data_IF_547796086811
#
_entry.id   IF_547796086811
#
_cell.length_a   1.000
_cell.length_b   1.000
_cell.length_c   1.000
_cell.angle_alpha   90.00
_cell.angle_beta   90.00
_cell.angle_gamma   90.00
#
_symmetry.space_group_name_H-M   'P 1'
#
loop_
_entity.id
_entity.type
_entity.pdbx_description
1 polymer ?
#
# COMPACT_ATOMS: atom_id res chain seq x y z
N UNK A 1 -55.63 -74.81 -6.87
CA UNK A 1 -55.08 -75.09 -7.45
C UNK A 1 -53.98 -74.57 -7.52
N UNK A 2 -52.64 -75.01 -6.80
CA UNK A 2 -51.05 -75.63 -7.26
C UNK A 2 -50.28 -74.27 -8.31
N UNK A 3 -49.47 -73.62 -6.64
CA UNK A 3 -48.24 -74.08 -6.38
C UNK A 3 -47.23 -74.76 -6.89
N UNK A 4 -46.25 -74.22 -7.56
CA UNK A 4 -44.70 -74.53 -7.15
C UNK A 4 -43.79 -73.24 -7.81
N UNK A 5 -42.88 -72.38 -6.65
CA UNK A 5 -41.87 -72.92 -6.74
C UNK A 5 -40.44 -72.58 -7.54
N UNK A 6 -39.17 -72.08 -7.43
CA UNK A 6 -38.21 -72.37 -6.88
C UNK A 6 -37.09 -71.43 -7.25
N UNK A 7 -36.90 -70.73 -5.75
CA UNK A 7 -35.67 -71.13 -5.00
C UNK A 7 -34.19 -70.49 -5.18
N UNK A 8 -33.48 -70.03 -4.78
CA UNK A 8 -31.89 -70.02 -4.29
C UNK A 8 -31.51 -69.04 -3.16
N UNK A 9 -31.94 -69.16 -1.97
CA UNK A 9 -30.62 -70.05 -1.43
C UNK A 9 -29.45 -69.11 -1.23
N UNK A 10 -29.92 -68.76 0.37
CA UNK A 10 -28.42 -68.10 1.56
C UNK A 10 -27.22 -67.67 0.98
N UNK A 11 -27.27 -66.18 2.11
CA UNK A 11 -26.12 -66.59 3.12
C UNK A 11 -26.04 -65.50 4.05
N UNK A 12 -26.07 -65.55 5.36
CA UNK A 12 -25.19 -64.90 6.30
C UNK A 12 -23.90 -64.24 6.57
N UNK A 13 -23.50 -63.08 6.58
CA UNK A 13 -22.58 -62.62 7.47
C UNK A 13 -22.73 -61.36 7.93
N UNK A 14 -22.80 -61.20 9.44
CA UNK A 14 -22.45 -60.29 9.89
C UNK A 14 -21.25 -59.96 9.83
N UNK A 15 -20.51 -58.80 9.42
CA UNK A 15 -19.35 -58.15 9.68
C UNK A 15 -19.30 -56.68 9.86
N UNK A 16 -19.14 -56.68 11.27
CA UNK A 16 -18.79 -54.88 11.43
C UNK A 16 -17.81 -54.75 10.68
N UNK A 17 -17.32 -53.19 10.10
CA UNK A 17 -16.20 -52.83 9.93
C UNK A 17 -16.04 -51.15 9.77
N UNK A 18 -16.60 -50.12 10.31
CA UNK A 18 -15.26 -49.55 10.44
C UNK A 18 -15.78 -48.24 9.52
N UNK A 19 -15.49 -46.79 10.63
CA UNK A 19 -15.85 -45.51 10.67
C UNK A 19 -15.26 -44.21 9.01
N UNK A 20 -15.61 -44.05 8.42
CA UNK A 20 -15.26 -43.27 7.40
C UNK A 20 -15.37 -41.48 8.09
N UNK A 21 -14.42 -41.38 9.08
CA UNK A 21 -14.36 -40.15 9.69
C UNK A 21 -14.84 -38.95 8.06
N UNK A 22 -15.56 -38.00 8.40
CA UNK A 22 -16.50 -36.85 7.91
C UNK A 22 -15.43 -35.89 8.33
N UNK A 23 -14.20 -36.19 7.06
CA UNK A 23 -13.22 -34.53 6.74
C UNK A 23 -13.99 -33.48 6.17
N UNK A 24 -14.58 -33.02 6.50
CA UNK A 24 -15.30 -31.80 6.22
C UNK A 24 -15.42 -30.36 6.68
N UNK A 25 -13.89 -29.86 7.46
CA UNK A 25 -13.78 -28.84 8.08
C UNK A 25 -12.56 -28.40 6.89
N UNK A 26 -12.49 -27.60 6.49
CA UNK A 26 -11.47 -26.83 5.79
C UNK A 26 -11.24 -26.23 4.33
N UNK A 27 -12.43 -25.19 4.10
CA UNK A 27 -12.67 -24.17 3.16
C UNK A 27 -13.30 -22.78 3.77
N UNK A 28 -12.22 -22.36 4.48
CA UNK A 28 -13.05 -21.06 4.94
C UNK A 28 -12.00 -19.82 4.72
N UNK A 29 -10.46 -20.29 4.74
CA UNK A 29 -9.52 -18.93 4.14
C UNK A 29 -9.36 -18.06 2.86
N UNK A 30 -10.29 -19.01 2.02
CA UNK A 30 -10.44 -18.00 0.71
C UNK A 30 -11.34 -17.07 0.39
N UNK A 31 -12.28 -17.26 1.40
CA UNK A 31 -13.68 -15.80 1.58
C UNK A 31 -12.60 -14.77 2.03
N UNK A 32 -12.12 -14.83 3.50
CA UNK A 32 -11.84 -13.47 4.40
C UNK A 32 -10.72 -12.64 3.17
N UNK A 33 -9.65 -13.43 2.59
CA UNK A 33 -8.84 -12.65 2.06
C UNK A 33 -9.97 -12.25 0.41
N UNK A 34 -10.81 -12.58 -0.13
CA UNK A 34 -11.57 -11.79 -1.06
C UNK A 34 -12.21 -10.99 -0.79
N UNK A 35 -12.64 -10.88 0.36
CA UNK A 35 -13.67 -9.82 0.81
C UNK A 35 -12.93 -8.15 1.58
N UNK A 36 -11.61 -8.69 2.01
CA UNK A 36 -10.54 -7.27 2.07
C UNK A 36 -10.44 -6.90 0.91
N UNK A 37 -9.85 -7.32 -0.33
CA UNK A 37 -9.42 -7.29 -1.39
C UNK A 37 -11.10 -6.29 -2.31
N UNK A 38 -11.85 -6.98 -1.91
CA UNK A 38 -12.82 -6.69 -2.34
C UNK A 38 -13.72 -5.09 -2.19
N UNK A 39 -13.46 -5.01 -0.21
CA UNK A 39 -13.96 -3.87 0.09
C UNK A 39 -12.79 -2.53 -0.21
N UNK A 40 -11.49 -2.86 -0.34
CA UNK A 40 -10.50 -2.02 -0.40
C UNK A 40 -10.69 -1.29 -1.99
N UNK A 41 -11.37 -2.38 -2.47
CA UNK A 41 -11.77 -1.89 -4.59
C UNK A 41 -12.86 -1.26 -4.47
N UNK A 42 -14.18 -1.67 -3.81
CA UNK A 42 -15.59 -0.88 -3.93
C UNK A 42 -15.09 0.50 -3.03
N UNK A 43 -14.13 0.64 -2.16
CA UNK A 43 -13.70 2.03 -1.13
C UNK A 43 -12.71 2.93 -2.36
N UNK A 44 -12.32 2.46 -3.23
CA UNK A 44 -11.79 3.54 -4.51
C UNK A 44 -12.20 3.56 -5.33
N UNK A 45 -12.95 2.58 -5.77
CA UNK A 45 -14.03 3.10 -6.98
C UNK A 45 -15.01 3.91 -6.53
N UNK A 46 -15.46 3.43 -5.63
CA UNK A 46 -16.58 4.91 -4.57
C UNK A 46 -15.56 6.31 -4.72
N UNK A 47 -14.39 5.90 -4.48
CA UNK A 47 -13.60 7.95 -4.14
C UNK A 47 -13.04 8.13 -5.63
N UNK A 48 -13.08 7.01 -6.74
CA UNK A 48 -12.73 7.48 -8.26
C UNK A 48 -14.06 8.30 -8.86
N UNK A 49 -15.36 7.77 -8.09
CA UNK A 49 -16.92 8.24 -9.18
C UNK A 49 -17.28 9.27 -8.22
N UNK A 50 -16.65 9.60 -7.17
CA UNK A 50 -17.06 11.07 -6.41
C UNK A 50 -16.22 11.78 -6.63
N UNK A 51 -14.74 11.70 -7.18
CA UNK A 51 -14.28 12.84 -7.68
C UNK A 51 -14.26 13.11 -9.10
N UNK A 52 -14.81 11.85 -9.89
CA UNK A 52 -14.85 12.07 -11.53
C UNK A 52 -16.39 13.06 -11.83
N UNK A 53 -17.18 12.70 -10.90
CA UNK A 53 -18.51 13.70 -10.75
C UNK A 53 -18.08 15.21 -10.31
N UNK A 54 -17.50 15.20 -8.98
CA UNK A 54 -17.07 16.73 -8.66
C UNK A 54 -15.80 17.25 -9.51
N UNK A 55 -15.49 17.13 -10.84
CA UNK A 55 -14.42 17.25 -11.26
C UNK A 55 -15.17 17.48 -12.89
N UNK A 56 -16.43 16.56 -13.32
CA UNK A 56 -17.24 16.82 -14.39
C UNK A 56 -18.18 18.16 -13.91
N UNK A 57 -18.34 17.87 -12.65
CA UNK A 57 -19.58 18.96 -11.98
C UNK A 57 -18.87 20.59 -12.25
N UNK A 58 -17.43 20.84 -12.47
CA UNK A 58 -16.54 22.02 -12.56
C UNK A 58 -16.67 22.24 -13.72
N UNK A 59 -16.63 21.64 -15.27
CA UNK A 59 -16.36 21.85 -16.23
C UNK A 59 -17.25 21.83 -17.45
N UNK A 60 -17.19 22.96 -18.18
CA UNK A 60 -17.86 23.39 -19.75
C UNK A 60 -18.41 22.22 -20.44
N UNK A 61 -18.90 22.41 -21.28
CA UNK A 61 -19.25 21.22 -21.66
C UNK A 61 -18.16 20.12 -22.77
N UNK A 62 -17.45 21.27 -23.16
CA UNK A 62 -16.22 20.56 -23.64
C UNK A 62 -15.44 19.59 -23.08
N UNK A 63 -14.88 20.14 -21.88
CA UNK A 63 -14.68 19.33 -20.78
C UNK A 63 -14.94 18.34 -20.17
N UNK A 64 -16.35 18.53 -20.24
CA UNK A 64 -17.20 17.24 -19.56
C UNK A 64 -17.24 16.35 -20.74
N UNK A 65 -17.16 16.35 -21.60
CA UNK A 65 -17.38 15.36 -22.75
C UNK A 65 -15.56 15.06 -22.94
N UNK A 66 -14.74 15.92 -23.43
CA UNK A 66 -13.70 15.07 -23.09
C UNK A 66 -13.16 14.65 -21.90
N UNK A 67 -13.36 14.88 -20.63
CA UNK A 67 -13.40 14.08 -18.97
C UNK A 67 -13.88 12.43 -19.52
N UNK A 68 -15.31 12.19 -20.37
CA UNK A 68 -15.55 11.16 -20.20
C UNK A 68 -14.99 10.23 -21.07
N UNK A 69 -14.39 10.69 -22.38
CA UNK A 69 -13.61 10.28 -23.18
C UNK A 69 -12.48 9.68 -22.33
N UNK A 70 -12.21 10.40 -21.99
CA UNK A 70 -10.58 10.49 -21.18
C UNK A 70 -10.66 8.74 -19.90
N UNK A 71 -11.85 8.84 -19.66
CA UNK A 71 -12.47 7.57 -18.70
C UNK A 71 -12.76 6.68 -19.11
N UNK A 72 -13.05 6.55 -20.47
CA UNK A 72 -13.10 5.09 -21.13
C UNK A 72 -11.84 4.82 -21.69
N UNK A 73 -10.88 5.58 -22.34
CA UNK A 73 -9.84 5.57 -22.51
C UNK A 73 -9.31 4.66 -21.21
N UNK A 74 -9.00 5.17 -20.38
CA UNK A 74 -8.73 4.61 -18.80
C UNK A 74 -8.86 3.47 -18.77
N UNK A 75 -10.31 3.24 -18.93
CA UNK A 75 -10.92 1.61 -18.05
C UNK A 75 -10.38 0.70 -19.04
N UNK A 76 -10.15 1.07 -20.49
CA UNK A 76 -9.85 -0.04 -21.24
C UNK A 76 -8.27 -0.43 -20.88
N UNK A 77 -7.96 0.77 -20.65
CA UNK A 77 -6.31 0.76 -20.38
C UNK A 77 -6.04 -0.06 -19.32
N UNK A 78 -6.78 0.23 -18.15
CA UNK A 78 -6.41 -0.28 -17.37
C UNK A 78 -7.31 -2.10 -17.41
N UNK A 79 -8.02 -2.49 -17.99
CA UNK A 79 -8.45 -3.47 -18.23
C UNK A 79 -7.80 -4.62 -18.59
N UNK A 80 -6.96 -3.76 -19.74
CA UNK A 80 -5.79 -4.68 -20.96
C UNK A 80 -4.75 -4.51 -19.89
N UNK A 81 -4.01 -4.14 -19.09
CA UNK A 81 -2.65 -4.11 -18.22
C UNK A 81 -3.16 -5.21 -16.77
N UNK A 82 -4.31 -5.17 -16.86
CA UNK A 82 -4.66 -5.76 -15.48
C UNK A 82 -5.14 -7.16 -16.04
N UNK A 83 -5.05 -7.44 -17.38
CA UNK A 83 -5.24 -8.79 -17.67
C UNK A 83 -7.13 -9.14 -17.43
N UNK A 84 -7.44 -8.08 -17.41
CA UNK A 84 -9.13 -8.63 -17.25
C UNK A 84 -10.13 -8.27 -18.58
N UNK A 85 -11.33 -9.06 -18.55
CA UNK A 85 -12.11 -8.88 -19.86
C UNK A 85 -12.83 -7.20 -19.61
N UNK A 86 -12.71 -6.87 -21.06
CA UNK A 86 -12.81 -5.10 -21.26
C UNK A 86 -14.42 -5.21 -20.71
N UNK A 87 -14.62 -4.04 -19.55
CA UNK A 87 -16.23 -3.77 -19.00
C UNK A 87 -16.18 -5.05 -17.91
N UNK A 88 -15.07 -5.77 -17.98
CA UNK A 88 -15.29 -6.85 -16.47
C UNK A 88 -15.19 -5.93 -15.24
N UNK A 89 -15.82 -5.94 -14.03
CA UNK A 89 -15.65 -5.40 -12.73
C UNK A 89 -15.11 -6.71 -12.24
N UNK A 90 -13.23 -6.95 -12.19
CA UNK A 90 -13.10 -7.80 -11.27
C UNK A 90 -12.49 -7.11 -10.14
N UNK A 91 -12.42 -7.62 -8.99
CA UNK A 91 -11.99 -6.71 -7.92
C UNK A 91 -10.68 -7.76 -7.52
N UNK A 92 -9.21 -7.05 -8.11
CA UNK A 92 -8.18 -7.31 -7.27
C UNK A 92 -7.22 -6.89 -7.01
N UNK A 93 -5.93 -6.84 -6.59
CA UNK A 93 -5.32 -5.80 -6.54
C UNK A 93 -4.76 -5.12 -7.27
N UNK A 94 -5.13 -5.55 -8.73
CA UNK A 94 -3.93 -4.78 -9.58
C UNK A 94 -5.45 -3.67 -9.84
N UNK A 95 -6.68 -4.33 -10.48
CA UNK A 95 -7.94 -3.01 -10.62
C UNK A 95 -7.78 -2.41 -9.47
N UNK A 96 -7.55 -2.56 -8.24
CA UNK A 96 -7.86 -1.75 -6.88
C UNK A 96 -6.82 -0.94 -7.10
N UNK A 97 -5.41 -1.05 -7.03
CA UNK A 97 -4.22 -0.63 -7.43
C UNK A 97 -4.25 0.82 -8.59
N UNK A 98 -4.59 0.29 -9.69
CA UNK A 98 -5.12 1.13 -10.95
C UNK A 98 -6.21 2.44 -10.72
N UNK A 99 -7.07 1.59 -10.13
CA UNK A 99 -8.44 2.70 -9.41
C UNK A 99 -8.35 3.70 -8.68
N UNK A 100 -7.51 3.67 -7.93
CA UNK A 100 -6.82 4.27 -6.85
C UNK A 100 -6.01 5.26 -7.20
N UNK A 101 -5.48 5.28 -8.05
CA UNK A 101 -4.37 6.01 -8.99
C UNK A 101 -4.99 6.98 -9.61
N UNK A 102 -5.66 6.68 -10.48
CA UNK A 102 -7.01 7.53 -11.15
C UNK A 102 -7.44 8.28 -10.62
N UNK A 103 -8.48 7.95 -8.92
CA UNK A 103 -8.98 8.93 -8.27
C UNK A 103 -7.80 9.86 -7.54
N UNK A 104 -6.38 9.66 -7.70
CA UNK A 104 -5.36 10.75 -6.88
C UNK A 104 -5.01 11.55 -8.32
N UNK A 105 -5.29 11.17 -9.57
CA UNK A 105 -5.59 12.05 -10.76
C UNK A 105 -6.03 12.86 -11.24
N UNK A 106 -7.67 12.51 -10.71
CA UNK A 106 -8.58 13.37 -11.00
C UNK A 106 -8.42 14.01 -9.86
N UNK A 107 -7.94 13.83 -8.48
CA UNK A 107 -8.60 14.75 -7.16
C UNK A 107 -7.01 15.41 -7.51
N UNK A 108 -5.74 15.90 -7.97
CA UNK A 108 -4.61 16.45 -8.74
C UNK A 108 -5.72 17.41 -9.74
N UNK A 109 -6.38 17.26 -10.56
CA UNK A 109 -7.20 18.12 -11.40
C UNK A 109 -7.77 18.83 -10.58
N UNK A 110 -8.73 18.36 -9.72
CA UNK A 110 -9.45 19.17 -8.84
C UNK A 110 -9.14 19.97 -7.90
N UNK A 111 -7.29 19.39 -7.29
CA UNK A 111 -6.67 20.35 -6.71
C UNK A 111 -5.91 21.33 -6.73
N UNK A 112 -5.96 21.97 -8.65
CA UNK A 112 -6.22 23.50 -8.59
C UNK A 112 -6.82 24.50 -7.64
N UNK A 113 -7.50 23.99 -6.78
CA UNK A 113 -8.19 24.93 -5.28
C UNK A 113 -8.66 24.20 -4.22
N UNK A 114 -7.42 23.10 -4.09
CA UNK A 114 -7.37 22.18 -2.14
C UNK A 114 -6.83 22.42 -1.42
N UNK A 115 -5.84 23.78 -1.60
CA UNK A 115 -4.27 23.67 -1.55
C UNK A 115 -3.96 24.22 0.62
N UNK A 116 -4.78 23.72 1.75
CA UNK A 116 -4.87 24.75 2.79
C UNK A 116 -3.95 23.22 3.93
N UNK A 117 -4.86 21.45 3.85
CA UNK A 117 -5.02 20.58 4.86
C UNK A 117 -3.52 20.34 3.93
N UNK A 118 -3.32 19.80 2.57
CA UNK A 118 -2.16 19.65 2.10
C UNK A 118 -0.92 20.22 2.05
N UNK A 119 -0.97 20.94 1.49
CA UNK A 119 0.06 22.78 1.94
C UNK A 119 0.54 22.24 2.98
N UNK A 120 -0.66 22.60 4.32
CA UNK A 120 -0.02 22.53 5.81
C UNK A 120 0.43 21.16 6.46
N UNK A 121 0.27 19.56 5.52
CA UNK A 121 1.07 18.76 5.57
C UNK A 121 2.22 19.04 5.33
N UNK A 122 2.25 19.19 4.04
CA UNK A 122 3.20 19.39 3.24
C UNK A 122 4.65 20.33 3.72
N UNK A 123 4.25 21.55 4.26
CA UNK A 123 5.22 22.19 5.08
C UNK A 123 5.45 22.09 6.53
N UNK A 124 4.70 20.78 7.02
CA UNK A 124 5.05 20.24 8.34
C UNK A 124 5.83 19.30 8.44
N UNK A 125 5.90 18.56 7.59
CA UNK A 125 6.70 17.51 7.06
C UNK A 125 8.26 18.10 6.06
N UNK A 126 8.13 19.40 5.57
CA UNK A 126 9.04 19.01 4.59
C UNK A 126 10.35 19.67 5.27
N UNK A 127 11.70 20.05 5.10
CA UNK A 127 12.77 19.75 5.67
C UNK A 127 13.73 18.56 5.55
N UNK A 128 14.35 18.90 6.70
CA UNK A 128 16.39 17.73 7.23
C UNK A 128 15.04 17.08 8.38
N UNK A 129 15.30 15.79 8.14
CA UNK A 129 14.85 14.98 9.23
C UNK A 129 15.96 14.19 10.15
N UNK A 130 16.09 13.26 10.84
CA UNK A 130 17.18 12.76 11.63
C UNK A 130 17.16 11.85 12.86
N UNK A 131 17.37 11.22 12.89
CA UNK A 131 18.00 10.16 14.30
C UNK A 131 19.04 9.58 13.93
N UNK A 132 19.72 9.96 15.91
CA UNK A 132 20.99 9.06 15.57
C UNK A 132 20.94 8.48 17.19
N UNK A 133 21.47 7.70 17.48
CA UNK A 133 21.85 6.91 18.66
C UNK A 133 23.03 6.16 18.47
N UNK A 134 24.04 6.25 19.34
CA UNK A 134 25.38 5.95 19.85
C UNK A 134 24.81 4.18 20.61
N UNK A 135 23.67 3.74 20.64
CA UNK A 135 24.06 2.90 21.42
C UNK A 135 24.32 1.13 21.08
N UNK A 136 25.02 0.60 21.29
CA UNK A 136 24.66 -0.84 20.32
C UNK A 136 26.10 -0.71 19.29
N UNK A 137 25.52 -0.92 18.10
CA UNK A 137 25.94 -0.86 16.77
C UNK A 137 25.45 0.50 16.11
N UNK A 138 24.56 0.83 16.72
CA UNK A 138 24.50 2.86 16.58
C UNK A 138 23.35 2.25 15.88
N UNK A 139 22.55 3.11 15.34
CA UNK A 139 21.56 3.86 14.25
C UNK A 139 21.48 4.87 13.60
N UNK A 140 21.45 5.21 12.75
CA UNK A 140 21.62 6.35 11.95
C UNK A 140 20.56 6.13 10.86
N UNK A 141 19.44 7.32 11.23
CA UNK A 141 18.86 7.43 10.00
C UNK A 141 18.29 8.55 9.61
N UNK A 142 18.63 9.59 8.18
CA UNK A 142 18.08 10.69 7.23
C UNK A 142 16.68 10.58 6.56
N UNK A 143 15.91 11.93 6.66
CA UNK A 143 15.35 11.67 5.50
C UNK A 143 15.62 13.63 5.01
N UNK A 144 15.47 13.73 4.23
CA UNK A 144 15.67 14.89 3.61
C UNK A 144 13.90 14.90 2.45
N UNK A 145 13.04 15.65 2.98
CA UNK A 145 11.68 15.84 2.31
C UNK A 145 12.07 17.48 1.50
N UNK A 146 12.10 17.43 0.23
CA UNK A 146 11.94 18.60 -0.01
C UNK A 146 10.89 19.65 -0.11
N UNK A 147 10.65 20.77 0.21
CA UNK A 147 9.65 22.51 -0.01
C UNK A 147 8.23 21.56 -0.94
N UNK A 148 7.84 22.26 -0.84
CA UNK A 148 5.96 21.74 -1.54
C UNK A 148 6.40 22.77 -2.89
N UNK A 149 6.35 22.38 -3.94
CA UNK A 149 6.34 23.04 -5.04
C UNK A 149 6.70 22.22 -6.26
N UNK A 150 7.38 21.55 -6.51
CA UNK A 150 8.68 20.97 -6.88
C UNK A 150 9.48 19.47 -6.87
N UNK A 151 9.02 18.69 -5.45
CA UNK A 151 9.13 17.53 -4.88
C UNK A 151 8.86 16.31 -5.44
N UNK A 152 8.47 15.49 -6.28
CA UNK A 152 7.69 13.99 -5.76
C UNK A 152 8.83 13.44 -5.29
N UNK A 153 9.98 13.49 -5.21
CA UNK A 153 11.42 12.91 -5.19
C UNK A 153 12.24 13.60 -3.62
N UNK A 154 12.68 12.93 -2.50
CA UNK A 154 13.99 13.33 -1.53
C UNK A 154 14.96 12.36 -1.54
N UNK A 155 15.53 12.27 -0.69
CA UNK A 155 16.68 11.56 -0.14
C UNK A 155 16.26 10.70 1.23
N UNK A 156 16.86 9.53 1.03
CA UNK A 156 17.28 9.17 2.53
C UNK A 156 18.13 8.43 2.63
N UNK A 157 18.59 7.64 3.91
CA UNK A 157 19.67 6.93 4.45
C UNK A 157 19.06 6.26 6.07
N UNK A 158 19.61 5.21 6.15
CA UNK A 158 19.77 4.12 7.23
C UNK A 158 20.77 3.30 7.28
N UNK A 159 20.79 3.24 8.49
CA UNK A 159 22.51 2.49 8.96
C UNK A 159 22.69 2.23 10.42
N UNK A 160 23.37 1.77 10.41
CA UNK A 160 24.54 1.30 11.35
C UNK A 160 25.99 1.83 11.38
N UNK A 161 26.74 1.63 12.60
CA UNK A 161 28.30 1.89 12.29
C UNK A 161 28.90 0.75 11.27
N UNK A 162 28.49 0.11 11.02
CA UNK A 162 29.14 -0.66 10.03
C UNK A 162 28.33 -1.06 8.59
N UNK A 163 27.37 -0.78 8.61
CA UNK A 163 26.51 -0.94 7.29
C UNK A 163 25.68 0.07 6.93
N UNK A 164 24.89 0.40 6.05
CA UNK A 164 24.05 1.65 5.86
C UNK A 164 23.82 1.32 4.29
N UNK A 165 22.54 1.79 4.17
CA UNK A 165 21.76 2.22 2.78
C UNK A 165 21.08 3.46 2.65
N UNK A 166 21.22 3.75 1.07
CA UNK A 166 21.18 5.35 1.12
C UNK A 166 20.41 5.31 -0.56
N UNK A 167 19.43 6.06 -0.70
CA UNK A 167 19.25 6.78 -2.24
C UNK A 167 18.39 7.64 -2.25
N UNK A 168 17.09 7.27 -2.75
CA UNK A 168 15.80 8.06 -3.00
C UNK A 168 14.58 7.91 -2.96
N UNK A 169 13.34 8.88 -2.66
CA UNK A 169 12.27 8.49 -2.56
C UNK A 169 11.11 9.01 -3.29
N UNK A 170 9.96 8.28 -3.96
CA UNK A 170 8.97 9.41 -4.50
C UNK A 170 7.89 9.52 -3.11
N UNK A 171 7.06 10.27 -3.62
CA UNK A 171 6.42 10.68 -1.96
C UNK A 171 5.30 10.75 -2.49
N UNK A 172 4.07 10.91 -2.37
CA UNK A 172 2.61 11.05 -2.37
C UNK A 172 1.83 11.64 -0.94
N UNK A 173 1.06 12.17 -0.83
CA UNK A 173 0.05 12.65 -0.04
C UNK A 173 -1.28 11.76 -0.21
N UNK A 174 -1.61 10.87 0.80
CA UNK A 174 -2.75 10.28 1.27
C UNK A 174 -3.38 10.11 2.54
N UNK A 175 -4.13 10.94 3.30
CA UNK A 175 -5.78 10.58 4.34
C UNK A 175 -4.51 11.37 4.93
N UNK A 176 -3.71 12.32 5.09
CA UNK A 176 -2.98 13.00 5.98
C UNK A 176 -1.47 12.42 6.32
N UNK A 177 -0.98 11.32 5.39
CA UNK A 177 0.24 10.47 5.41
C UNK A 177 1.25 10.96 3.97
N UNK A 178 2.16 11.18 4.55
CA UNK A 178 3.11 10.91 3.69
C UNK A 178 3.92 9.91 2.81
N UNK A 179 3.18 9.20 1.68
CA UNK A 179 3.63 7.75 1.59
C UNK A 179 4.83 7.51 0.83
N UNK A 180 5.30 6.70 1.05
CA UNK A 180 7.33 6.57 0.35
C UNK A 180 7.47 5.11 -0.27
N UNK A 181 7.71 5.66 -1.96
CA UNK A 181 8.36 4.58 -2.51
C UNK A 181 9.88 4.90 -2.57
N UNK A 182 11.07 3.96 -2.18
CA UNK A 182 11.99 3.38 -2.34
C UNK A 182 12.74 3.35 -2.89
N UNK A 183 14.16 3.88 -3.69
CA UNK A 183 15.22 3.66 -4.43
C UNK A 183 16.20 3.46 -3.71
N UNK A 184 17.81 2.37 -3.96
CA UNK A 184 18.65 3.08 -3.23
C UNK A 184 19.51 3.29 -4.36
N UNK A 185 20.96 3.37 -3.98
CA UNK A 185 22.18 3.47 -4.67
C UNK A 185 22.95 2.67 -5.18
N UNK A 186 22.56 1.68 -3.95
CA UNK A 186 23.65 0.45 -4.02
C UNK A 186 22.59 -0.74 -4.29
N UNK A 187 22.91 -1.72 -4.82
CA UNK A 187 22.24 -3.08 -5.03
C UNK A 187 22.27 -3.85 -3.44
N UNK A 188 21.68 -4.20 -2.93
CA UNK A 188 21.19 -4.81 -1.41
C UNK A 188 20.12 -6.24 -2.19
N UNK A 189 20.80 -7.61 -1.03
CA UNK A 189 19.86 -8.82 -1.19
C UNK A 189 18.47 -8.45 -0.19
N UNK A 190 17.83 -8.08 -1.20
CA UNK A 190 16.33 -7.95 -0.61
C UNK A 190 15.82 -6.86 0.47
N UNK A 191 16.85 -5.91 -0.59
CA UNK A 191 16.67 -4.48 -0.12
C UNK A 191 15.72 -3.71 -1.18
N UNK A 192 15.75 -2.67 -1.69
CA UNK A 192 15.37 -1.77 -2.20
C UNK A 192 15.74 -1.53 -4.25
N UNK A 193 15.16 -1.58 -4.81
CA UNK A 193 15.36 -1.49 -6.55
C UNK A 193 16.82 -0.81 -6.54
N UNK A 194 17.41 -0.63 -7.25
CA UNK A 194 18.42 0.43 -7.52
C UNK A 194 17.98 1.82 -8.32
N UNK A 195 18.21 3.17 -7.81
CA UNK A 195 17.67 4.26 -8.66
C UNK A 195 17.95 4.18 -10.17
N UNK A 196 16.93 4.24 -11.31
CA UNK A 196 15.78 4.70 -10.97
C UNK A 196 14.81 4.19 -10.70
N UNK A 197 14.71 2.64 -11.00
CA UNK A 197 13.41 1.69 -10.57
C UNK A 197 12.87 2.21 -8.81
N UNK A 198 12.06 2.47 -8.65
CA UNK A 198 11.11 2.66 -7.65
C UNK A 198 10.30 1.50 -6.85
N UNK A 199 10.66 0.94 -5.60
CA UNK A 199 9.76 -0.22 -4.85
C UNK A 199 8.19 0.62 -4.89
N UNK A 200 7.40 -0.39 -4.19
CA UNK A 200 6.05 0.04 -4.00
C UNK A 200 5.82 0.77 -2.50
N UNK A 201 5.24 1.50 -2.21
CA UNK A 201 4.60 2.49 -1.35
C UNK A 201 4.94 1.75 0.17
N UNK A 202 5.54 1.00 0.89
CA UNK A 202 5.57 0.25 1.81
C UNK A 202 6.00 0.88 3.14
N UNK A 203 6.14 2.09 2.60
CA UNK A 203 6.46 3.26 4.27
C UNK A 203 5.55 4.73 4.00
N UNK A 204 5.26 5.10 5.07
CA UNK A 204 5.04 6.63 4.94
C UNK A 204 5.53 7.47 6.40
N UNK A 205 5.21 8.70 6.65
CA UNK A 205 5.77 9.72 7.60
C UNK A 205 4.15 10.66 8.03
N UNK A 206 4.57 10.93 9.21
CA UNK A 206 3.09 11.76 9.88
C UNK A 206 3.75 12.75 10.62
N UNK A 207 3.71 13.93 10.42
CA UNK A 207 4.06 14.78 11.35
C UNK A 207 2.88 14.55 13.02
N UNK A 208 4.43 14.21 13.87
CA UNK A 208 3.98 14.44 15.85
C UNK A 208 4.18 15.47 16.37
N UNK A 209 3.40 16.55 16.70
CA UNK A 209 4.33 17.85 17.17
C UNK A 209 4.86 17.97 16.73
N UNK A 210 6.37 18.15 17.20
CA UNK A 210 7.65 18.76 16.47
C UNK A 210 8.95 17.66 15.94
N UNK A 211 8.36 16.32 15.75
CA UNK A 211 8.74 15.33 15.23
C UNK A 211 8.09 14.81 13.64
N UNK A 212 9.08 14.05 13.54
CA UNK A 212 8.63 13.24 12.10
C UNK A 212 8.06 11.58 12.56
N UNK A 213 7.08 11.17 12.11
CA UNK A 213 7.15 9.62 13.07
C UNK A 213 7.21 8.81 11.66
N UNK A 214 8.24 8.43 11.00
CA UNK A 214 7.79 6.84 10.33
C UNK A 214 7.96 5.76 10.21
N UNK A 215 6.32 5.28 9.40
CA UNK A 215 6.14 3.70 9.62
C UNK A 215 6.50 3.19 8.35
N UNK A 216 6.79 2.18 9.03
CA UNK A 216 6.50 0.85 8.00
C UNK A 216 6.19 -0.17 7.66
N UNK A 217 5.82 -1.28 6.56
CA UNK A 217 5.04 -2.03 6.52
C UNK A 217 5.45 -3.19 5.56
N UNK A 218 5.39 -4.19 6.69
CA UNK A 218 5.97 -5.77 6.38
C UNK A 218 5.01 -6.41 5.53
N UNK A 219 4.77 -7.40 5.23
CA UNK A 219 3.64 -8.33 4.05
C UNK A 219 2.56 -8.44 5.26
N UNK A 220 2.72 -7.59 6.64
CA UNK A 220 1.28 -8.38 7.73
C UNK A 220 0.77 -7.26 8.43
N UNK A 221 2.05 -6.43 8.45
CA UNK A 221 1.99 -5.22 9.79
C UNK A 221 2.61 -3.71 9.67
N UNK A 222 2.05 -2.38 9.66
CA UNK A 222 2.26 -1.80 9.78
C UNK A 222 2.58 -1.47 10.92
N UNK A 223 3.98 -1.12 11.55
CA UNK A 223 4.53 -0.67 12.47
C UNK A 223 5.56 0.84 12.74
N UNK A 224 5.61 1.35 13.73
CA UNK A 224 6.33 2.67 13.66
C UNK A 224 7.70 2.62 14.03
N UNK A 225 8.31 2.96 13.00
CA UNK A 225 9.56 2.65 12.66
C UNK A 225 11.14 3.15 13.72
N UNK A 226 11.17 4.61 13.36
CA UNK A 226 11.64 5.73 14.00
C UNK A 226 10.82 7.16 13.96
N UNK A 227 10.95 7.89 15.43
CA UNK A 227 10.90 9.02 15.25
C UNK A 227 11.63 9.78 15.23
N UNK A 228 11.65 10.54 14.22
CA UNK A 228 12.75 11.61 13.34
C UNK A 228 12.99 13.22 14.12
N UNK A 229 13.87 13.31 14.61
CA UNK A 229 14.08 15.49 14.88
C UNK A 229 14.44 16.15 13.73
N UNK A 230 14.04 17.42 13.67
CA UNK A 230 14.53 18.59 12.50
C UNK A 230 15.76 18.54 13.01
N UNK A 231 16.75 18.26 11.62
CA UNK A 231 18.39 18.56 11.37
C UNK A 231 18.48 20.15 11.35
N UNK A 232 18.80 20.52 12.07
CA UNK A 232 19.91 22.07 11.70
C UNK A 232 20.42 21.89 10.22
N UNK A 233 20.39 23.36 9.45
CA UNK A 233 20.75 23.24 8.11
C UNK A 233 22.59 22.90 8.24
N UNK A 234 23.16 21.86 7.64
CA UNK A 234 24.32 21.33 7.76
C UNK A 234 24.79 20.92 9.28
N UNK A 235 23.66 20.50 10.13
CA UNK A 235 23.91 19.76 11.57
C UNK A 235 24.10 18.17 11.04
N UNK A 236 24.27 17.60 12.41
CA UNK A 236 23.95 16.45 12.37
C UNK A 236 22.55 15.97 13.16
N UNK A 237 22.33 14.87 12.58
CA UNK A 237 21.25 14.40 13.53
C UNK A 237 20.84 14.03 14.88
N UNK A 238 20.31 14.76 15.44
CA UNK A 238 20.15 14.78 16.94
C UNK A 238 20.49 12.93 17.25
N UNK A 239 21.05 13.42 18.50
CA UNK A 239 21.36 11.73 19.47
C UNK A 239 20.65 11.60 20.27
N UNK A 240 20.09 10.69 20.11
CA UNK A 240 18.91 10.14 20.77
C UNK A 240 20.11 9.39 22.40
N UNK A 241 20.03 10.01 23.68
CA UNK A 241 21.18 9.67 24.61
C UNK A 241 20.28 8.69 25.49
N UNK A 242 19.21 8.29 25.43
CA UNK A 242 18.57 7.34 26.24
C UNK A 242 18.87 5.59 25.26
N UNK A 243 20.04 5.73 25.74
CA UNK A 243 20.31 4.02 25.61
C UNK A 243 19.34 3.17 26.43
N UNK A 244 18.43 2.18 26.11
CA UNK A 244 17.73 1.46 26.89
C UNK A 244 18.74 0.31 26.65
N UNK A 245 19.49 -0.52 27.56
CA UNK A 245 20.18 -1.37 27.76
C UNK A 245 18.88 -2.55 27.44
N UNK A 246 18.66 -3.01 26.75
CA UNK A 246 17.86 -4.61 26.26
C UNK A 246 18.70 -5.43 26.06
N UNK A 247 18.13 -6.50 26.70
CA UNK A 247 19.85 -7.62 26.52
C UNK A 247 20.07 -8.28 25.09
#
# INVERSE_FOLDING_TARGET
MLVRRRNGARANARMRWVAVLAMGLGLAAGAAAQEAGSHDYDTQDARLNAVYKKLAGSLDDAGRKALREEERRWIAGRDQACGVKAGAVVKNICTTTQTSFRADELEKRMGGAGSTAATQGAEAVAGDWGYRSDCNLGHYVQLHVPATGSAEEGMWSDGTRTEGSSGRFKSEWRDGKLYLRFCADEAERGGYPVCPAYGDADAYVVPEGKRLAWYRTDEKFTSKYVSLERVAKGGKAPLDKQCKNDM
#
